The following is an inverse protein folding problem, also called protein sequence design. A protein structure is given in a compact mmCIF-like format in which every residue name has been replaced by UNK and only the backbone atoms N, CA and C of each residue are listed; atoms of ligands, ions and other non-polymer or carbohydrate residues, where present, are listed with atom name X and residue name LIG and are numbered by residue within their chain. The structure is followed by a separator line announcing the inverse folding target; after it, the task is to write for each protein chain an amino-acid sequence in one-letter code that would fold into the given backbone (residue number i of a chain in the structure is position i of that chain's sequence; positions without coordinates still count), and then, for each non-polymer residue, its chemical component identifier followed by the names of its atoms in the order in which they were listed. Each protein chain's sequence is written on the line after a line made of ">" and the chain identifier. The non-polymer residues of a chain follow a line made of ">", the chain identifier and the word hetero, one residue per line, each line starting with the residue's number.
data_IF_757597132043
#
_entry.id   IF_757597132043
#
_cell.length_a   1.000
_cell.length_b   1.000
_cell.length_c   1.000
_cell.angle_alpha   90.00
_cell.angle_beta   90.00
_cell.angle_gamma   90.00
#
_symmetry.space_group_name_H-M   'P 1'
#
loop_
_entity.id
_entity.type
_entity.pdbx_description
1 polymer ?
#
# COMPACT_ATOMS: atom_id res chain seq x y z
N UNK A 1 7.80 28.47 -45.06
CA UNK A 1 8.30 27.01 -44.48
C UNK A 1 8.23 27.34 -42.86
N UNK A 2 7.29 26.50 -42.01
CA UNK A 2 7.20 27.21 -40.77
C UNK A 2 5.56 27.26 -40.65
N UNK A 3 4.98 25.95 -40.80
CA UNK A 3 3.58 25.48 -40.27
C UNK A 3 4.24 25.20 -38.77
N UNK A 4 3.77 25.73 -37.87
CA UNK A 4 3.60 25.65 -36.39
C UNK A 4 2.48 24.88 -36.31
N UNK A 5 2.14 23.63 -36.16
CA UNK A 5 1.17 22.61 -35.67
C UNK A 5 0.84 22.61 -34.05
N UNK A 6 -0.11 23.69 -33.83
CA UNK A 6 -0.44 23.28 -32.92
C UNK A 6 -0.91 22.01 -31.79
N UNK A 7 -0.48 21.40 -30.81
CA UNK A 7 -1.00 20.27 -30.02
C UNK A 7 -2.41 19.95 -30.17
N UNK A 8 -2.84 18.78 -30.63
CA UNK A 8 -3.98 18.80 -30.60
C UNK A 8 -4.48 17.64 -29.23
N UNK A 9 -5.02 18.59 -28.50
CA UNK A 9 -5.57 18.15 -27.50
C UNK A 9 -6.01 16.62 -27.29
N UNK A 10 -5.98 15.26 -27.03
CA UNK A 10 -6.53 14.30 -27.49
C UNK A 10 -7.61 14.13 -26.63
N UNK A 11 -8.92 13.06 -27.82
CA UNK A 11 -10.46 13.11 -27.05
C UNK A 11 -10.10 12.28 -25.18
N UNK A 12 -9.46 13.09 -24.22
CA UNK A 12 -9.81 12.51 -22.85
C UNK A 12 -11.39 13.17 -22.47
N UNK A 13 -12.70 11.79 -22.37
CA UNK A 13 -13.77 12.09 -22.16
C UNK A 13 -13.77 13.39 -21.04
N UNK A 14 -14.40 14.78 -21.22
CA UNK A 14 -14.37 15.68 -20.46
C UNK A 14 -14.80 15.18 -19.32
N UNK A 15 -14.01 14.76 -17.71
CA UNK A 15 -14.78 14.92 -16.47
C UNK A 15 -16.16 15.10 -16.54
N UNK A 16 -17.22 14.16 -16.04
CA UNK A 16 -18.58 14.18 -15.67
C UNK A 16 -18.59 15.52 -14.93
N UNK A 17 -19.14 16.68 -14.57
CA UNK A 17 -19.62 17.52 -13.81
C UNK A 17 -19.61 17.12 -12.76
N UNK A 18 -19.50 17.65 -11.42
CA UNK A 18 -19.96 16.82 -9.73
C UNK A 18 -21.66 17.65 -9.76
N UNK A 19 -22.28 16.45 -9.49
CA UNK A 19 -23.78 16.39 -9.50
C UNK A 19 -23.45 16.37 -7.88
N UNK A 20 -24.72 17.36 -6.90
CA UNK A 20 -24.75 16.81 -5.62
C UNK A 20 -25.37 15.95 -5.15
N UNK A 21 -26.43 14.88 -6.29
CA UNK A 21 -26.96 13.97 -6.34
C UNK A 21 -26.01 12.74 -5.92
N UNK A 22 -24.70 12.72 -6.67
CA UNK A 22 -23.79 11.62 -6.14
C UNK A 22 -23.97 11.28 -4.75
N UNK A 23 -23.85 12.33 -4.04
CA UNK A 23 -23.86 12.16 -2.27
C UNK A 23 -24.80 10.72 -2.41
N UNK A 24 -25.97 10.77 -2.42
CA UNK A 24 -27.51 9.82 -2.27
C UNK A 24 -26.68 8.48 -3.31
N UNK A 25 -26.02 8.69 -4.56
CA UNK A 25 -25.68 7.14 -4.71
C UNK A 25 -24.57 6.61 -4.34
N UNK A 26 -23.61 7.69 -3.89
CA UNK A 26 -22.12 6.98 -3.05
C UNK A 26 -22.79 6.17 -1.62
N UNK A 27 -23.28 6.73 -0.98
CA UNK A 27 -24.46 6.58 0.20
C UNK A 27 -24.83 4.83 -0.08
N UNK A 28 -25.95 4.84 -1.39
CA UNK A 28 -26.55 3.86 -1.67
C UNK A 28 -26.06 2.34 -1.80
N UNK A 29 -24.73 2.52 -2.72
CA UNK A 29 -24.34 1.84 -3.99
C UNK A 29 -23.11 0.89 -3.02
N UNK A 30 -22.30 1.68 -1.85
CA UNK A 30 -21.89 1.45 -0.75
C UNK A 30 -22.13 0.56 0.46
N UNK A 31 -23.81 0.98 0.51
CA UNK A 31 -24.39 0.29 0.98
C UNK A 31 -24.88 -1.10 0.87
N UNK A 32 -24.56 -1.87 -0.27
CA UNK A 32 -24.92 -3.11 -0.34
C UNK A 32 -23.16 -3.23 -0.58
N UNK A 33 -22.26 -3.14 -0.64
CA UNK A 33 -20.89 -3.54 -0.07
C UNK A 33 -20.27 -3.21 -1.08
N UNK A 34 -20.78 -2.21 -2.13
CA UNK A 34 -19.92 -1.45 -3.47
C UNK A 34 -18.54 -1.22 -3.01
N UNK A 35 -17.39 -0.78 -3.76
CA UNK A 35 -16.17 -0.14 -3.27
C UNK A 35 -16.41 1.42 -4.18
N UNK A 36 -15.88 2.39 -3.50
CA UNK A 36 -15.52 3.50 -4.32
C UNK A 36 -14.69 3.39 -5.79
N UNK A 37 -14.10 2.35 -6.09
CA UNK A 37 -14.19 2.19 -7.24
C UNK A 37 -14.95 1.82 -8.51
N UNK A 38 -15.93 0.89 -7.79
CA UNK A 38 -17.27 0.60 -8.23
C UNK A 38 -18.10 1.48 -8.71
N UNK A 39 -18.35 2.40 -6.96
CA UNK A 39 -19.05 3.36 -7.61
C UNK A 39 -18.48 4.70 -8.61
N UNK A 40 -17.31 4.48 -8.83
CA UNK A 40 -16.95 5.35 -9.86
C UNK A 40 -17.43 4.77 -11.06
N UNK A 41 -17.00 3.67 -11.42
CA UNK A 41 -18.03 2.78 -12.58
C UNK A 41 -19.17 2.70 -12.97
N UNK A 42 -19.78 3.11 -11.67
CA UNK A 42 -21.91 3.60 -12.01
C UNK A 42 -21.53 4.36 -12.32
N UNK A 43 -21.33 5.41 -11.98
CA UNK A 43 -21.22 7.17 -12.27
C UNK A 43 -20.65 7.22 -13.52
N UNK A 44 -19.88 6.34 -14.58
CA UNK A 44 -19.00 6.46 -15.35
C UNK A 44 -17.61 7.49 -15.33
N UNK A 45 -17.46 7.52 -14.13
CA UNK A 45 -15.87 8.36 -14.30
C UNK A 45 -14.47 7.57 -13.52
N UNK A 46 -13.39 8.31 -14.09
CA UNK A 46 -12.43 7.58 -13.10
C UNK A 46 -12.12 7.60 -11.65
N UNK A 47 -11.67 6.71 -10.96
CA UNK A 47 -11.69 7.21 -9.41
C UNK A 47 -11.05 7.98 -9.20
N UNK A 48 -9.93 8.81 -9.96
CA UNK A 48 -9.24 10.00 -9.39
C UNK A 48 -10.57 11.16 -9.25
N UNK A 49 -11.50 10.95 -10.38
CA UNK A 49 -12.70 12.32 -10.23
C UNK A 49 -13.47 12.31 -9.05
N UNK A 50 -13.48 11.09 -8.28
CA UNK A 50 -14.14 11.01 -6.98
C UNK A 50 -13.51 11.47 -5.86
N UNK A 51 -11.94 11.21 -6.15
CA UNK A 51 -11.40 11.74 -5.25
C UNK A 51 -10.98 13.30 -5.20
N UNK A 52 -11.00 13.88 -6.53
CA UNK A 52 -11.25 15.31 -6.74
C UNK A 52 -12.42 15.97 -5.83
N UNK A 53 -13.69 15.15 -6.28
CA UNK A 53 -14.67 15.78 -5.34
C UNK A 53 -14.69 15.40 -4.26
N UNK A 54 -13.91 14.60 -3.87
CA UNK A 54 -14.02 14.99 -2.10
C UNK A 54 -13.47 16.05 -1.48
N UNK A 55 -12.48 16.17 -2.23
CA UNK A 55 -11.51 17.34 -1.88
C UNK A 55 -11.66 18.77 -1.82
N UNK A 56 -12.56 18.58 -3.07
CA UNK A 56 -13.28 20.11 -3.18
C UNK A 56 -15.18 20.09 -2.46
N UNK A 57 -15.45 19.27 -2.56
CA UNK A 57 -17.09 19.07 -1.89
C UNK A 57 -17.23 18.63 -0.55
N UNK A 58 -16.86 19.28 0.66
CA UNK A 58 -17.17 18.77 1.53
C UNK A 58 -18.22 17.36 2.16
N UNK A 59 -19.52 18.33 1.59
CA UNK A 59 -20.84 17.49 1.89
C UNK A 59 -20.64 15.73 1.04
N UNK A 60 -20.03 15.86 -0.11
CA UNK A 60 -19.34 14.37 -0.87
C UNK A 60 -18.41 13.53 0.21
N UNK A 61 -17.32 14.50 0.61
CA UNK A 61 -16.65 13.54 1.58
C UNK A 61 -17.46 13.51 2.80
N UNK A 62 -18.10 13.81 3.50
CA UNK A 62 -19.25 13.39 4.63
C UNK A 62 -20.27 12.37 3.95
N UNK A 63 -20.61 12.64 2.75
CA UNK A 63 -21.36 11.19 2.47
C UNK A 63 -20.69 9.60 2.07
N UNK A 64 -18.98 10.43 1.53
CA UNK A 64 -18.27 9.12 1.37
C UNK A 64 -17.67 8.32 3.03
N UNK A 65 -17.42 9.49 4.09
CA UNK A 65 -17.26 8.81 4.84
C UNK A 65 -18.54 8.02 5.36
N UNK A 66 -20.27 8.27 5.54
CA UNK A 66 -21.00 7.39 6.08
C UNK A 66 -21.21 6.50 5.33
N UNK A 67 -20.82 7.05 3.39
CA UNK A 67 -20.71 5.43 2.85
C UNK A 67 -19.76 4.26 2.98
N UNK A 68 -18.51 4.77 3.82
CA UNK A 68 -18.06 3.54 3.93
C UNK A 68 -18.35 2.45 5.43
N UNK A 69 -18.76 3.31 5.96
CA UNK A 69 -19.50 2.95 7.46
C UNK A 69 -20.96 1.99 7.05
N UNK A 70 -21.67 2.20 6.28
CA UNK A 70 -22.70 1.53 5.31
C UNK A 70 -21.98 0.38 4.93
N UNK A 71 -21.06 0.85 4.23
CA UNK A 71 -20.36 -0.56 3.55
C UNK A 71 -19.70 -1.76 4.60
N UNK A 72 -19.03 -0.98 5.51
CA UNK A 72 -18.60 -2.67 6.74
C UNK A 72 -19.74 -2.52 7.07
N UNK A 73 -20.78 -2.54 7.66
CA UNK A 73 -22.14 -3.22 7.95
C UNK A 73 -22.57 -4.19 7.24
N UNK A 74 -22.68 -4.03 6.00
CA UNK A 74 -23.04 -5.04 5.33
C UNK A 74 -21.94 -6.12 4.57
N UNK A 75 -20.96 -5.97 4.94
CA UNK A 75 -19.93 -7.07 4.83
C UNK A 75 -19.75 -7.84 6.30
N UNK A 76 -20.23 -7.10 7.28
CA UNK A 76 -20.04 -7.50 8.93
C UNK A 76 -21.45 -8.66 8.82
N UNK A 77 -22.29 -7.80 8.39
CA UNK A 77 -23.86 -9.02 8.54
C UNK A 77 -23.62 -10.06 7.42
N UNK A 78 -22.93 -9.79 5.93
CA UNK A 78 -22.51 -11.09 5.56
C UNK A 78 -21.58 -11.85 6.31
N UNK A 79 -20.54 -11.75 7.07
CA UNK A 79 -19.47 -12.46 7.76
C UNK A 79 -20.74 -12.78 8.74
N UNK A 80 -21.21 -12.64 9.78
CA UNK A 80 -22.50 -13.17 10.35
C UNK A 80 -23.40 -13.62 9.93
N UNK A 81 -23.92 -13.82 8.72
CA UNK A 81 -24.39 -14.80 7.88
C UNK A 81 -23.54 -15.96 7.10
N UNK A 82 -22.73 -15.86 6.72
CA UNK A 82 -21.87 -17.31 6.58
C UNK A 82 -21.37 -17.59 7.88
N UNK A 83 -21.24 -17.07 9.11
CA UNK A 83 -20.85 -17.81 10.13
C UNK A 83 -21.60 -18.69 10.39
N UNK A 84 -22.90 -18.40 10.39
CA UNK A 84 -24.37 -18.97 11.53
C UNK A 84 -24.99 -19.89 10.04
N UNK A 85 -24.92 -19.80 8.57
CA UNK A 85 -25.49 -20.61 8.06
C UNK A 85 -24.81 -21.33 6.78
N UNK A 86 -23.34 -20.87 6.97
CA UNK A 86 -22.55 -21.78 6.27
C UNK A 86 -22.27 -20.57 4.49
N UNK A 87 -21.02 -20.62 3.97
CA UNK A 87 -20.76 -20.10 2.54
C UNK A 87 -20.25 -20.99 1.61
N UNK A 88 -20.69 -20.39 0.35
CA UNK A 88 -20.00 -21.50 -0.95
C UNK A 88 -18.19 -21.03 -0.87
N UNK A 89 -17.57 -22.61 -1.74
CA UNK A 89 -16.02 -21.77 -1.19
C UNK A 89 -15.71 -20.52 -1.80
N UNK A 90 -14.48 -20.38 -0.83
CA UNK A 90 -13.93 -19.01 -1.01
C UNK A 90 -15.10 -17.81 -0.48
N UNK A 91 -16.08 -17.77 0.10
CA UNK A 91 -16.41 -16.70 0.46
C UNK A 91 -16.16 -16.11 1.77
N UNK A 92 -15.41 -16.64 3.10
CA UNK A 92 -14.98 -16.53 4.50
C UNK A 92 -13.71 -15.74 4.06
N UNK A 93 -13.12 -16.48 2.85
CA UNK A 93 -12.13 -15.52 2.42
C UNK A 93 -12.05 -14.31 2.09
N UNK A 94 -13.08 -14.56 0.78
CA UNK A 94 -13.19 -12.90 0.90
C UNK A 94 -14.00 -11.38 1.20
N UNK A 95 -14.67 -12.46 1.73
CA UNK A 95 -14.91 -11.30 3.64
C UNK A 95 -14.22 -11.23 4.35
N UNK A 96 -13.12 -12.27 4.82
CA UNK A 96 -12.16 -11.39 5.77
C UNK A 96 -10.56 -10.41 4.83
N UNK A 97 -10.36 -11.03 3.92
CA UNK A 97 -10.04 -9.49 3.05
C UNK A 97 -10.34 -8.31 3.01
N UNK A 98 -12.00 -8.45 2.95
CA UNK A 98 -12.80 -7.56 2.54
C UNK A 98 -12.43 -6.40 4.05
N UNK A 99 -13.28 -7.26 5.55
CA UNK A 99 -13.10 -6.39 6.35
C UNK A 99 -11.97 -6.31 7.07
N UNK A 100 -10.85 -6.49 7.20
CA UNK A 100 -9.64 -6.15 6.94
C UNK A 100 -9.00 -4.79 6.43
N UNK A 101 -9.56 -4.52 5.34
CA UNK A 101 -9.36 -3.30 4.53
C UNK A 101 -10.29 -2.46 5.14
N UNK A 102 -11.09 -2.18 5.21
CA UNK A 102 -11.99 -1.40 5.95
C UNK A 102 -12.77 -1.10 6.91
N UNK A 103 -12.29 -1.98 8.03
CA UNK A 103 -12.89 -1.96 9.24
C UNK A 103 -11.72 -1.50 10.29
N UNK A 104 -10.28 -1.00 9.64
CA UNK A 104 -8.88 0.01 10.53
C UNK A 104 -9.21 -1.16 11.92
N UNK A 105 -9.32 -0.64 12.93
CA UNK A 105 -8.71 -1.30 14.18
C UNK A 105 -9.90 -2.14 14.44
N UNK A 106 -10.80 -2.41 14.36
CA UNK A 106 -11.62 -3.12 14.89
C UNK A 106 -11.60 -5.01 14.15
N UNK A 107 -11.00 -4.59 12.82
CA UNK A 107 -10.65 -5.91 11.88
C UNK A 107 -9.14 -6.05 11.52
N UNK A 108 -7.90 -5.95 12.64
CA UNK A 108 -6.71 -6.20 12.68
C UNK A 108 -6.25 -7.78 12.71
N UNK A 109 -5.33 -8.29 12.55
CA UNK A 109 -4.40 -9.25 13.22
C UNK A 109 -4.02 -8.69 14.33
N UNK A 110 -3.50 -9.57 15.40
CA UNK A 110 -2.58 -9.42 16.14
C UNK A 110 -1.42 -10.55 15.92
N UNK A 111 0.19 -10.04 15.78
CA UNK A 111 0.50 -11.31 15.39
C UNK A 111 1.61 -11.09 16.68
N UNK A 112 1.93 -12.13 17.48
CA UNK A 112 3.30 -12.05 18.75
C UNK A 112 4.13 -12.98 17.89
N UNK A 113 5.47 -12.17 17.55
CA UNK A 113 6.66 -12.41 16.75
C UNK A 113 7.61 -12.93 18.21
N UNK A 114 8.17 -13.62 18.58
CA UNK A 114 9.41 -13.81 19.58
C UNK A 114 10.62 -14.34 18.71
N UNK A 115 11.81 -13.62 18.58
CA UNK A 115 12.92 -13.84 17.83
C UNK A 115 13.83 -14.04 18.44
N UNK A 116 14.48 -15.53 18.08
CA UNK A 116 15.41 -16.49 18.67
C UNK A 116 16.41 -16.95 17.83
N UNK A 117 17.53 -16.50 18.07
CA UNK A 117 18.79 -16.93 17.31
C UNK A 117 18.67 -18.76 16.81
N UNK A 118 19.47 -19.32 16.26
CA UNK A 118 19.67 -20.80 16.28
C UNK A 118 19.58 -21.74 17.10
N UNK A 119 18.30 -22.36 17.60
CA UNK A 119 18.46 -23.36 19.01
C UNK A 119 18.06 -22.77 20.14
N UNK A 120 17.61 -21.47 19.45
CA UNK A 120 16.93 -20.66 20.62
C UNK A 120 17.30 -19.76 21.74
N UNK A 121 19.06 -20.21 21.08
CA UNK A 121 19.88 -19.06 21.84
C UNK A 121 19.81 -17.46 21.46
N UNK A 122 20.71 -16.52 21.69
CA UNK A 122 21.01 -15.16 21.46
C UNK A 122 21.02 -14.74 19.71
N UNK A 123 20.31 -13.70 20.07
CA UNK A 123 20.43 -12.91 18.02
C UNK A 123 21.58 -12.83 18.13
N UNK A 124 22.60 -13.02 16.88
CA UNK A 124 23.78 -13.34 16.83
C UNK A 124 23.76 -11.71 15.66
N UNK A 125 24.42 -10.59 15.90
CA UNK A 125 24.63 -9.51 15.64
C UNK A 125 25.95 -9.43 14.64
N UNK A 126 26.77 -8.82 13.89
CA UNK A 126 27.94 -8.79 13.14
C UNK A 126 27.69 -7.31 12.57
N UNK A 127 28.40 -6.17 12.91
CA UNK A 127 28.65 -4.70 12.15
C UNK A 127 29.21 -4.94 11.19
N UNK A 128 28.63 -4.75 9.93
CA UNK A 128 29.39 -4.46 8.51
C UNK A 128 29.00 -3.15 8.28
N UNK A 129 30.01 -2.24 9.19
CA UNK A 129 29.48 -1.16 8.48
C UNK A 129 30.99 -1.23 6.83
N UNK A 130 30.38 -0.18 6.54
CA UNK A 130 31.40 -0.16 4.51
C UNK A 130 33.01 0.19 5.38
N UNK A 131 32.99 1.11 6.48
CA UNK A 131 34.45 2.02 7.06
C UNK A 131 35.24 0.87 7.41
N UNK A 132 34.76 -0.38 8.50
CA UNK A 132 35.71 -1.20 9.15
C UNK A 132 35.80 -2.09 7.83
N UNK A 133 35.06 -2.54 7.01
CA UNK A 133 35.43 -3.54 5.66
C UNK A 133 36.31 -2.35 4.76
N UNK A 134 36.57 -1.50 4.87
CA UNK A 134 37.73 -0.79 3.92
C UNK A 134 39.04 -0.83 5.41
N UNK A 135 38.71 -0.16 6.12
CA UNK A 135 39.73 -0.03 7.29
C UNK A 135 40.65 -1.98 7.43
N UNK A 136 39.91 -2.64 7.48
CA UNK A 136 40.54 -3.84 7.52
C UNK A 136 41.09 -4.64 6.33
N UNK A 137 40.58 -4.21 5.08
CA UNK A 137 41.43 -3.83 3.77
C UNK A 137 42.39 -3.51 3.44
N UNK A 138 42.04 -2.04 4.12
CA UNK A 138 43.57 -0.98 3.80
C UNK A 138 44.60 -1.86 5.11
N UNK A 139 44.60 -1.94 6.29
CA UNK A 139 45.69 -2.77 7.24
C UNK A 139 46.09 -3.91 6.72
N UNK A 140 45.39 -4.76 5.93
CA UNK A 140 46.20 -6.08 5.02
C UNK A 140 46.84 -5.16 4.06
N UNK A 141 46.78 -4.92 3.42
CA UNK A 141 47.65 -3.98 2.39
C UNK A 141 48.96 -3.28 3.04
N UNK A 142 48.79 -2.68 3.73
CA UNK A 142 50.24 -2.03 4.33
C UNK A 142 50.92 -3.19 5.48
N UNK A 143 50.27 -4.27 5.75
CA UNK A 143 50.78 -4.97 6.69
C UNK A 143 52.31 -6.21 5.34
N UNK A 144 51.52 -6.54 3.99
CA UNK A 144 51.96 -7.09 2.68
C UNK A 144 53.61 -6.30 2.68
N UNK A 145 53.47 -5.20 2.80
CA UNK A 145 54.47 -4.25 2.18
C UNK A 145 56.22 -4.25 2.64
N UNK A 146 56.25 -4.59 3.76
CA UNK A 146 57.31 -5.20 4.36
C UNK A 146 58.45 -5.93 4.12
N UNK A 147 58.47 -6.35 2.88
CA UNK A 147 59.47 -7.59 3.08
C UNK A 147 60.18 -7.08 1.58
N UNK A 148 61.05 -6.10 1.16
CA UNK A 148 62.36 -6.07 0.19
C UNK A 148 62.97 -4.90 1.00
N UNK A 149 64.09 -5.45 0.50
CA UNK A 149 65.30 -4.26 0.94
C UNK A 149 66.72 -4.51 2.10
N UNK A 150 67.11 -5.62 1.83
CA UNK A 150 68.53 -5.56 2.77
C UNK A 150 69.25 -6.58 2.74
N UNK A 151 70.83 -6.68 1.86
CA UNK A 151 72.03 -6.68 1.79
C UNK A 151 72.64 -6.71 0.26
N UNK A 152 73.80 -5.53 0.83
CA UNK A 152 74.64 -5.17 -0.37
C UNK A 152 75.73 -3.97 -0.01
N UNK A 153 76.87 -4.56 0.83
CA UNK A 153 78.14 -3.36 0.37
C UNK A 153 79.19 -4.69 1.21
N UNK A 154 80.35 -4.22 0.58
CA UNK A 154 81.60 -5.56 -0.03
C UNK A 154 82.77 -5.68 0.96
N UNK A 155 83.10 -5.78 0.91
CA UNK A 155 84.67 -6.75 1.79
C UNK A 155 85.13 -6.17 3.04
#
# INVERSE_FOLDING_TARGET
>A
MGSETEPKKGAGGRPTKYDPAFCGVVEAEMANGLSLGAVAGIIGVARSTINEWMAEHPEFSEAVSRAKAGRLLHWERAALRVATTGGGPGTATIIVFGLKNMGGDEWTDTTKTELSGPGGGPIKTEETSARELLSSKLARLTAGGSKTGGAGEPE
#
